data_IF_016714110230
#
_entry.id   IF_016714110230
#
_cell.length_a   1.000
_cell.length_b   1.000
_cell.length_c   1.000
_cell.angle_alpha   90.00
_cell.angle_beta   90.00
_cell.angle_gamma   90.00
#
_symmetry.space_group_name_H-M   'P 1'
#
loop_
_entity.id
_entity.type
_entity.pdbx_description
1 polymer ?
#
# COMPACT_ATOMS: atom_id res chain seq x y z
N UNK A 1 -11.75 -2.44 -13.70
CA UNK A 1 -11.41 -3.10 -12.70
C UNK A 1 -12.86 -2.77 -11.92
N UNK A 2 -14.00 -4.20 -11.52
CA UNK A 2 -14.96 -3.50 -11.18
C UNK A 2 -15.24 -2.61 -9.75
N UNK A 3 -15.78 -1.69 -9.91
CA UNK A 3 -16.09 -0.64 -9.04
C UNK A 3 -15.97 -1.32 -7.37
N UNK A 4 -17.12 -2.43 -7.02
CA UNK A 4 -17.34 -3.00 -6.11
C UNK A 4 -16.19 -4.16 -4.89
N UNK A 5 -15.25 -4.44 -6.21
CA UNK A 5 -14.01 -5.15 -5.90
C UNK A 5 -13.09 -4.03 -4.90
N UNK A 6 -12.99 -2.72 -5.62
CA UNK A 6 -12.07 -1.75 -5.17
C UNK A 6 -13.05 -1.19 -3.95
N UNK A 7 -14.16 -1.04 -3.47
CA UNK A 7 -15.09 -0.60 -2.29
C UNK A 7 -14.68 -1.84 -1.27
N UNK A 8 -14.61 -2.92 -1.56
CA UNK A 8 -14.47 -4.06 -0.94
C UNK A 8 -13.27 -3.99 -0.33
N UNK A 9 -11.88 -3.82 -1.08
CA UNK A 9 -10.56 -3.65 -0.92
C UNK A 9 -10.42 -2.29 -0.24
N UNK A 10 -11.01 -1.28 0.03
CA UNK A 10 -11.25 -0.20 0.82
C UNK A 10 -11.36 0.02 2.28
N UNK A 11 -12.38 -0.91 1.77
CA UNK A 11 -13.23 -1.30 3.76
C UNK A 11 -12.52 -2.46 4.24
N UNK A 12 -11.86 -3.74 3.42
CA UNK A 12 -10.99 -4.07 4.17
C UNK A 12 -9.94 -3.94 4.52
N UNK A 13 -9.29 -2.46 4.27
CA UNK A 13 -7.80 -2.56 4.53
C UNK A 13 -7.80 -1.41 5.41
N UNK A 14 -9.14 -0.27 5.94
CA UNK A 14 -9.40 0.17 7.07
C UNK A 14 -9.24 -0.61 8.20
N UNK A 15 -9.85 -1.95 8.02
CA UNK A 15 -9.58 -2.64 8.88
C UNK A 15 -8.21 -3.50 9.72
N UNK A 16 -6.85 -3.20 8.68
CA UNK A 16 -5.61 -3.46 8.95
C UNK A 16 -4.86 -2.20 8.96
N UNK A 17 -5.13 -1.04 8.71
CA UNK A 17 -3.91 0.30 9.13
C UNK A 17 -4.23 0.37 10.64
N UNK A 18 -3.02 0.95 10.83
CA UNK A 18 -2.98 1.30 11.60
C UNK A 18 -2.44 2.77 12.32
N UNK A 19 -2.61 3.56 13.54
CA UNK A 19 -2.87 5.28 13.31
C UNK A 19 -1.06 5.31 12.66
N UNK A 20 -0.39 4.54 12.70
CA UNK A 20 1.39 4.53 12.47
C UNK A 20 1.57 4.74 11.33
N UNK A 21 0.44 4.47 10.42
CA UNK A 21 0.46 4.02 8.42
C UNK A 21 -0.36 5.32 7.51
N UNK A 22 -0.88 6.09 8.96
CA UNK A 22 -1.41 7.44 8.07
C UNK A 22 -0.77 8.00 7.38
N UNK A 23 0.51 8.46 8.27
CA UNK A 23 1.75 9.61 7.77
C UNK A 23 1.97 8.80 6.22
N UNK A 24 2.22 7.23 6.08
CA UNK A 24 2.20 7.00 4.63
C UNK A 24 1.29 6.79 3.65
N UNK A 25 -0.13 6.88 4.30
CA UNK A 25 -0.74 6.85 3.47
C UNK A 25 -1.18 8.30 2.70
N UNK A 26 -1.29 9.45 3.68
CA UNK A 26 -1.19 10.61 3.47
C UNK A 26 -0.10 11.14 1.93
N UNK A 27 1.21 10.46 2.53
CA UNK A 27 1.75 10.53 1.26
C UNK A 27 2.02 10.08 -0.36
N UNK A 28 1.28 8.97 0.34
CA UNK A 28 1.13 8.19 -0.98
C UNK A 28 -0.15 8.64 -1.84
N UNK A 29 -0.93 9.21 -0.99
CA UNK A 29 -2.46 9.80 -1.58
C UNK A 29 -2.08 11.04 -2.61
N UNK A 30 -0.86 11.94 -1.74
CA UNK A 30 -0.23 13.08 -2.56
C UNK A 30 0.49 12.68 -3.88
N UNK A 31 1.58 11.71 -3.68
CA UNK A 31 2.26 11.26 -4.82
C UNK A 31 2.17 9.91 -4.87
N UNK A 32 0.91 9.11 -5.91
CA UNK A 32 0.66 7.83 -5.90
C UNK A 32 1.91 7.25 -6.59
N UNK A 33 2.42 8.34 -7.38
CA UNK A 33 3.31 7.50 -8.76
C UNK A 33 4.77 7.61 -8.20
N UNK A 34 5.12 8.28 -6.71
CA UNK A 34 6.25 8.18 -6.30
C UNK A 34 6.21 6.79 -5.13
N UNK A 35 7.45 6.22 -6.07
CA UNK A 35 7.98 4.79 -6.06
C UNK A 35 8.53 4.71 -4.84
N UNK A 36 9.57 5.92 -4.12
CA UNK A 36 10.27 6.32 -2.87
C UNK A 36 9.07 6.46 -1.38
N UNK A 37 8.05 6.58 -1.76
CA UNK A 37 6.67 6.82 -0.97
C UNK A 37 6.17 4.89 -0.81
N UNK A 38 5.96 4.66 -1.95
CA UNK A 38 5.44 3.20 -1.50
C UNK A 38 6.34 2.24 -0.68
N UNK A 39 7.76 2.14 -1.32
CA UNK A 39 8.95 1.64 -0.73
C UNK A 39 9.53 2.04 0.83
N UNK A 40 9.43 3.09 1.22
CA UNK A 40 9.20 3.61 2.54
C UNK A 40 8.29 2.94 3.55
N UNK A 41 6.55 2.94 3.33
CA UNK A 41 5.40 2.53 3.64
C UNK A 41 5.92 0.48 3.97
N UNK A 42 6.16 -0.52 2.68
CA UNK A 42 6.84 -1.84 2.41
C UNK A 42 7.72 -1.62 3.87
N UNK A 43 9.23 -0.94 3.51
CA UNK A 43 9.63 -0.72 4.76
C UNK A 43 8.92 -0.94 6.45
N UNK A 44 8.13 -0.41 6.11
CA UNK A 44 7.99 0.01 7.61
C UNK A 44 6.47 -1.02 7.89
N UNK A 45 6.18 -1.41 7.45
CA UNK A 45 5.28 -2.76 7.34
C UNK A 45 6.26 -3.85 7.68
N UNK A 46 6.94 -3.85 7.17
CA UNK A 46 8.22 -5.17 7.20
C UNK A 46 9.29 -4.97 8.86
N UNK A 47 9.49 -3.90 8.46
CA UNK A 47 10.17 -3.35 10.34
C UNK A 47 8.76 -4.21 11.20
N UNK A 48 7.93 -3.98 11.33
CA UNK A 48 6.77 -3.67 12.58
C UNK A 48 6.61 -5.09 12.55
N UNK A 49 7.22 -5.90 11.73
CA UNK A 49 6.93 -7.17 11.38
C UNK A 49 5.50 -7.77 11.11
N UNK A 50 4.60 -6.42 10.01
CA UNK A 50 3.11 -6.92 9.90
C UNK A 50 3.07 -8.27 9.31
N UNK A 51 1.72 -8.47 9.19
CA UNK A 51 1.70 -9.68 8.81
C UNK A 51 1.73 -9.89 7.11
N UNK A 52 2.44 -10.60 6.64
CA UNK A 52 3.01 -11.14 5.20
C UNK A 52 1.63 -11.00 4.19
N UNK A 53 0.43 -11.16 4.70
CA UNK A 53 -0.80 -10.42 3.94
C UNK A 53 -1.15 -9.03 3.93
N UNK A 54 -0.64 -8.32 4.65
CA UNK A 54 -0.60 -6.69 4.82
C UNK A 54 0.37 -6.40 3.99
N UNK A 55 1.40 -6.88 3.95
CA UNK A 55 2.81 -6.20 3.36
C UNK A 55 2.70 -6.72 1.70
N UNK A 56 1.61 -7.48 1.66
CA UNK A 56 1.61 -7.80 0.30
C UNK A 56 0.54 -7.20 -0.50
N UNK A 57 -0.44 -6.36 0.47
CA UNK A 57 -1.48 -5.84 -0.03
C UNK A 57 -1.05 -4.30 -0.46
N UNK A 58 0.01 -3.62 -0.01
CA UNK A 58 0.83 -2.45 0.08
C UNK A 58 1.85 -2.76 -1.46
N UNK A 59 1.97 -4.04 -1.55
CA UNK A 59 2.62 -4.26 -2.66
C UNK A 59 2.09 -3.76 -4.38
N UNK A 60 0.30 -5.03 -3.78
CA UNK A 60 -0.20 -5.17 -5.29
C UNK A 60 -0.82 -3.36 -5.12
N UNK A 61 -1.17 -2.84 -4.08
CA UNK A 61 -1.55 -1.13 -4.48
C UNK A 61 -0.23 -0.35 -5.36
N UNK A 62 1.06 -0.62 -4.84
CA UNK A 62 1.68 -0.17 -5.44
C UNK A 62 2.06 -0.57 -7.13
N UNK A 63 1.87 -1.94 -7.08
CA UNK A 63 1.89 -2.28 -8.73
C UNK A 63 0.75 -1.57 -9.67
N UNK A 64 -0.22 -1.20 -9.12
CA UNK A 64 -1.90 -0.74 -9.66
C UNK A 64 -1.29 0.43 -10.21
N UNK A 65 -0.45 1.44 -9.33
CA UNK A 65 -0.01 2.47 -9.51
C UNK A 65 0.98 2.93 -10.32
N UNK A 66 2.11 1.86 -10.16
CA UNK A 66 3.30 1.74 -10.30
C UNK A 66 3.48 0.43 -11.83
N UNK A 67 2.16 0.21 -12.57
CA UNK A 67 2.94 -0.46 -13.28
C UNK A 67 4.11 -0.92 -14.30
N UNK A 68 4.91 -2.29 -14.07
CA UNK A 68 6.07 -2.27 -14.43
C UNK A 68 7.23 -1.58 -13.96
N UNK A 69 7.56 -1.07 -12.74
CA UNK A 69 8.39 -0.98 -11.56
C UNK A 69 9.06 -1.98 -11.30
N UNK A 70 9.92 -2.99 -11.95
CA UNK A 70 10.90 -3.97 -11.74
C UNK A 70 11.54 -3.70 -9.96
N UNK A 71 11.54 -2.52 -9.21
CA UNK A 71 12.01 -2.45 -7.93
C UNK A 71 11.20 -3.05 -6.84
N UNK A 72 9.80 -3.26 -7.66
CA UNK A 72 8.36 -3.50 -6.41
C UNK A 72 8.03 -4.83 -7.43
N UNK A 73 8.79 -5.63 -8.32
CA UNK A 73 8.66 -6.76 -8.56
C UNK A 73 9.55 -8.00 -7.74
#
# INVERSE_FOLDING_TARGET
MNFEVQLFVDVYWSVFQEDEDIGFEENILRNPYSLRCWVRYIEHKKKCKAPLKQINMVYERALKELPGSYKLW
#
